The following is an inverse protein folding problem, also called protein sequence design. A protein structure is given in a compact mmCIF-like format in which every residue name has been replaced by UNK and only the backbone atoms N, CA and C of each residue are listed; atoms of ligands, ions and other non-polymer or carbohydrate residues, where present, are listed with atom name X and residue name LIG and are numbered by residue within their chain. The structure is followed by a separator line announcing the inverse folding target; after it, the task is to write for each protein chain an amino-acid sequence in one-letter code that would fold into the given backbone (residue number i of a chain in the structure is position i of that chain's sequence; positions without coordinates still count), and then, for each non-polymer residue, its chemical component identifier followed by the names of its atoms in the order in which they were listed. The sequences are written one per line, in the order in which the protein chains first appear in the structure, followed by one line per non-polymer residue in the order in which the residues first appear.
data_IF_625624200917
#
_entry.id   IF_625624200917
#
_cell.length_a   1.000
_cell.length_b   1.000
_cell.length_c   1.000
_cell.angle_alpha   90.00
_cell.angle_beta   90.00
_cell.angle_gamma   90.00
#
_symmetry.space_group_name_H-M   'P 1'
#
loop_
_entity.id
_entity.type
_entity.pdbx_description
1 polymer ?
#
# COMPACT_ATOMS: atom_id res chain seq x y z
N UNK A 1 -21.56 0.31 -38.80
CA UNK A 1 -21.00 -0.35 -37.96
C UNK A 1 -20.10 0.92 -37.14
N UNK A 2 -20.16 1.19 -35.33
CA UNK A 2 -19.28 1.88 -34.84
C UNK A 2 -17.73 1.06 -34.50
N UNK A 3 -16.83 1.64 -34.74
CA UNK A 3 -15.40 0.63 -34.29
C UNK A 3 -15.48 1.93 -33.18
N UNK A 4 -15.34 1.20 -31.58
CA UNK A 4 -15.20 1.85 -30.68
C UNK A 4 -14.55 1.06 -30.24
N UNK A 5 -12.89 1.30 -29.82
CA UNK A 5 -11.71 1.00 -29.10
C UNK A 5 -12.65 0.52 -27.19
N UNK A 6 -12.07 -0.49 -27.20
CA UNK A 6 -12.43 -1.37 -26.13
C UNK A 6 -10.83 -1.52 -25.37
N UNK A 7 -10.83 -0.60 -23.96
CA UNK A 7 -9.81 -0.59 -22.89
C UNK A 7 -10.24 -1.41 -22.11
N UNK A 8 -9.42 -2.18 -21.50
CA UNK A 8 -9.76 -2.99 -20.19
C UNK A 8 -8.59 -2.71 -18.75
N UNK A 9 -9.04 -2.88 -17.92
CA UNK A 9 -8.31 -2.03 -16.65
C UNK A 9 -8.19 -3.28 -15.74
N UNK A 10 -7.42 -4.05 -16.14
CA UNK A 10 -6.27 -4.57 -14.40
C UNK A 10 -6.27 -4.73 -13.66
N UNK A 11 -6.62 -3.37 -12.78
CA UNK A 11 -6.04 -3.72 -11.52
C UNK A 11 -5.52 -4.31 -10.46
N UNK A 12 -5.83 -5.50 -10.65
CA UNK A 12 -5.78 -6.69 -9.74
C UNK A 12 -5.71 -8.00 -10.55
N UNK A 13 -4.62 -9.09 -10.26
CA UNK A 13 -5.31 -10.33 -11.30
C UNK A 13 -6.80 -10.95 -11.13
N UNK A 14 -7.38 -11.51 -12.23
CA UNK A 14 -8.49 -11.97 -12.37
C UNK A 14 -8.65 -13.40 -11.43
N UNK A 15 -7.60 -14.20 -12.56
CA UNK A 15 -7.46 -15.87 -12.13
C UNK A 15 -6.55 -16.00 -11.25
N UNK A 16 -5.66 -15.08 -11.16
CA UNK A 16 -4.82 -15.59 -9.88
C UNK A 16 -4.30 -15.12 -8.61
N UNK A 17 -5.79 -13.97 -8.47
CA UNK A 17 -6.04 -13.20 -7.35
C UNK A 17 -5.53 -14.10 -6.21
N UNK A 18 -5.06 -13.59 -4.92
CA UNK A 18 -4.49 -14.81 -4.32
C UNK A 18 -5.33 -15.07 -3.14
N UNK A 19 -6.57 -14.84 -3.22
CA UNK A 19 -7.99 -15.35 -2.24
C UNK A 19 -8.35 -16.15 -3.20
N UNK A 20 -8.67 -16.34 -4.37
CA UNK A 20 -9.26 -17.15 -4.89
C UNK A 20 -9.15 -18.54 -4.51
N UNK A 21 -8.50 -18.79 -3.69
CA UNK A 21 -7.76 -20.36 -3.49
C UNK A 21 -8.52 -20.63 -1.70
N UNK A 22 -9.32 -19.07 -1.36
CA UNK A 22 -10.02 -19.79 -0.41
C UNK A 22 -11.61 -20.15 -0.96
N UNK A 23 -11.89 -19.99 -2.50
CA UNK A 23 -13.16 -20.25 -2.25
C UNK A 23 -13.22 -21.68 -3.12
N UNK A 24 -14.36 -22.31 -2.85
CA UNK A 24 -14.68 -23.69 -3.31
C UNK A 24 -14.58 -23.57 -4.79
N UNK A 25 -13.70 -23.24 -5.52
CA UNK A 25 -14.42 -23.42 -6.99
C UNK A 25 -13.89 -25.11 -7.52
N UNK A 26 -14.66 -25.16 -8.92
CA UNK A 26 -15.04 -26.24 -9.19
C UNK A 26 -14.22 -26.37 -10.56
N UNK A 27 -13.02 -27.49 -10.65
CA UNK A 27 -12.06 -27.20 -11.84
C UNK A 27 -12.85 -26.52 -13.44
N UNK A 28 -14.16 -27.32 -13.45
CA UNK A 28 -14.99 -26.54 -14.87
C UNK A 28 -15.07 -24.89 -14.35
N UNK A 29 -15.52 -24.27 -13.37
CA UNK A 29 -15.41 -22.68 -13.25
C UNK A 29 -13.79 -22.11 -13.16
N UNK A 30 -13.05 -23.16 -12.62
CA UNK A 30 -11.44 -21.99 -12.78
C UNK A 30 -11.38 -22.30 -14.36
N UNK A 31 -11.88 -23.49 -15.20
CA UNK A 31 -11.62 -23.33 -16.49
C UNK A 31 -12.40 -22.32 -17.18
N UNK A 32 -13.20 -22.04 -17.16
CA UNK A 32 -14.18 -21.28 -17.27
C UNK A 32 -13.83 -19.64 -17.21
N UNK A 33 -13.43 -19.29 -15.97
CA UNK A 33 -12.66 -17.97 -15.88
C UNK A 33 -11.77 -17.67 -16.61
N UNK A 34 -10.40 -19.06 -16.86
CA UNK A 34 -9.05 -18.42 -17.36
C UNK A 34 -9.45 -18.54 -18.93
N UNK A 35 -10.35 -19.18 -19.33
CA UNK A 35 -11.12 -18.59 -20.54
C UNK A 35 -11.64 -17.38 -20.88
N UNK A 36 -12.42 -16.89 -20.13
CA UNK A 36 -12.76 -15.73 -20.57
C UNK A 36 -11.92 -14.55 -20.01
N UNK A 37 -10.55 -14.66 -19.04
CA UNK A 37 -10.06 -14.13 -19.17
C UNK A 37 -8.82 -13.63 -20.37
N UNK A 38 -8.36 -14.59 -20.79
CA UNK A 38 -7.58 -14.94 -22.04
C UNK A 38 -8.32 -14.36 -23.26
N UNK A 39 -10.27 -14.30 -23.07
CA UNK A 39 -11.16 -14.17 -24.47
C UNK A 39 -10.90 -12.44 -23.68
N UNK A 40 -10.98 -12.01 -22.69
CA UNK A 40 -10.87 -9.75 -22.96
C UNK A 40 -9.60 -9.80 -22.77
N UNK A 41 -8.21 -10.34 -22.73
CA UNK A 41 -7.54 -9.92 -22.87
C UNK A 41 -6.99 -9.41 -24.48
N UNK A 42 -7.26 -10.86 -25.16
CA UNK A 42 -6.89 -10.73 -26.64
C UNK A 42 -7.82 -10.09 -27.42
N UNK A 43 -9.30 -9.04 -26.91
CA UNK A 43 -10.19 -8.77 -27.58
C UNK A 43 -9.84 -7.18 -27.05
N UNK A 44 -9.24 -6.34 -26.19
CA UNK A 44 -8.98 -5.57 -25.67
C UNK A 44 -7.99 -4.41 -26.92
N UNK A 45 -8.25 -3.40 -26.97
CA UNK A 45 -7.49 -2.29 -28.01
C UNK A 45 -6.27 -1.73 -26.71
N UNK A 46 -6.07 -1.79 -25.95
CA UNK A 46 -5.54 -1.84 -25.09
C UNK A 46 -5.59 -2.79 -23.69
N UNK A 47 -4.88 -2.75 -22.93
CA UNK A 47 -4.79 -3.72 -21.56
C UNK A 47 -3.92 -2.82 -20.42
N UNK A 48 -4.89 -1.94 -19.53
CA UNK A 48 -4.21 -1.06 -18.63
C UNK A 48 -4.22 -2.39 -17.48
N UNK A 49 -2.87 -2.21 -16.50
CA UNK A 49 -2.39 -2.36 -15.56
C UNK A 49 -2.11 -1.49 -14.40
N UNK A 50 -2.40 -2.15 -12.97
CA UNK A 50 -1.74 -0.49 -12.24
C UNK A 50 -0.49 -1.02 -11.95
N UNK A 51 0.57 -2.28 -11.78
CA UNK A 51 1.96 -2.17 -11.88
C UNK A 51 2.63 -2.78 -12.54
N UNK A 52 3.53 -2.77 -12.91
CA UNK A 52 4.64 -3.55 -14.17
C UNK A 52 5.09 -4.77 -13.49
N UNK A 53 6.13 -5.28 -14.00
CA UNK A 53 6.77 -6.96 -13.20
C UNK A 53 5.41 -7.52 -13.32
N UNK A 54 5.08 -8.71 -12.04
CA UNK A 54 4.54 -9.91 -12.03
C UNK A 54 3.04 -10.14 -12.85
N UNK A 55 2.35 -8.75 -12.76
CA UNK A 55 1.37 -8.54 -13.21
C UNK A 55 1.55 -8.33 -14.60
N UNK A 56 2.05 -7.56 -14.95
CA UNK A 56 1.73 -7.41 -16.83
C UNK A 56 2.20 -8.56 -17.37
N UNK A 57 3.20 -9.16 -16.82
CA UNK A 57 4.35 -10.10 -17.41
C UNK A 57 3.39 -11.55 -17.42
N UNK A 58 2.43 -12.31 -16.75
CA UNK A 58 1.51 -12.77 -16.23
C UNK A 58 0.19 -12.55 -16.93
N UNK A 59 -0.06 -11.60 -17.49
CA UNK A 59 -1.14 -11.46 -18.39
C UNK A 59 -0.84 -11.47 -19.54
N UNK A 60 0.76 -10.50 -20.11
CA UNK A 60 0.79 -10.48 -21.09
C UNK A 60 1.62 -11.90 -21.97
N UNK A 61 1.50 -12.83 -21.06
CA UNK A 61 2.13 -13.98 -21.58
C UNK A 61 0.16 -14.52 -22.10
N UNK A 62 -0.15 -14.09 -21.73
CA UNK A 62 -2.02 -14.96 -22.13
C UNK A 62 -1.98 -14.31 -23.40
N UNK A 63 -1.68 -13.11 -23.63
CA UNK A 63 -2.28 -12.60 -24.70
C UNK A 63 -0.67 -12.04 -25.41
N UNK A 64 0.00 -12.30 -26.02
CA UNK A 64 1.58 -11.62 -26.21
C UNK A 64 1.27 -10.33 -27.31
N UNK A 65 0.33 -10.52 -28.28
CA UNK A 65 0.04 -9.46 -29.10
C UNK A 65 -1.27 -8.20 -28.82
N UNK A 66 -0.83 -7.89 -27.52
CA UNK A 66 -1.90 -7.12 -26.78
C UNK A 66 -1.43 -6.00 -26.41
N UNK A 67 -1.52 -4.07 -26.76
CA UNK A 67 -1.13 -3.71 -26.38
C UNK A 67 -1.03 -3.44 -24.18
N UNK A 68 -0.43 -3.48 -23.92
CA UNK A 68 -0.48 -3.14 -22.48
C UNK A 68 0.41 -1.85 -22.24
N UNK A 69 -0.25 -1.56 -21.13
CA UNK A 69 0.20 0.16 -20.35
C UNK A 69 -0.02 0.24 -19.12
N UNK A 70 1.23 0.66 -18.02
CA UNK A 70 0.86 0.78 -16.76
C UNK A 70 0.37 1.78 -16.42
N UNK A 71 -1.04 2.06 -16.00
CA UNK A 71 -1.00 3.09 -15.03
C UNK A 71 -1.53 3.37 -13.66
N UNK A 72 -0.35 3.33 -12.89
CA UNK A 72 -0.18 3.62 -11.34
C UNK A 72 -1.15 3.86 -10.53
N UNK A 73 -1.62 3.49 -9.43
CA UNK A 73 -2.40 4.43 -8.88
C UNK A 73 -1.59 5.54 -8.55
N UNK A 74 -2.23 6.81 -7.92
CA UNK A 74 -1.39 7.88 -7.42
C UNK A 74 -2.17 8.43 -6.16
N UNK A 75 -1.10 9.87 -5.89
CA UNK A 75 -1.83 10.53 -4.76
C UNK A 75 -2.47 11.80 -5.11
N UNK A 76 -3.40 12.33 -4.69
CA UNK A 76 -3.80 13.43 -4.61
C UNK A 76 -2.65 14.48 -4.12
N UNK A 77 -2.46 15.38 -5.38
CA UNK A 77 -1.25 16.09 -5.04
C UNK A 77 -1.88 17.46 -4.46
N UNK A 78 -3.23 18.12 -4.79
CA UNK A 78 -4.26 18.95 -4.00
C UNK A 78 -4.65 18.78 -2.99
N UNK A 79 -4.68 18.01 -2.62
CA UNK A 79 -4.84 17.22 -0.90
C UNK A 79 -4.11 17.41 -0.50
N UNK A 80 -2.91 17.00 -0.60
CA UNK A 80 -1.69 16.70 0.13
C UNK A 80 -1.08 17.99 0.50
N UNK A 81 -0.65 19.11 -0.62
CA UNK A 81 -0.23 20.10 -0.22
C UNK A 81 -1.44 20.99 0.35
N UNK A 82 -2.51 21.20 0.22
CA UNK A 82 -3.52 21.63 0.96
C UNK A 82 -3.34 21.82 2.29
N UNK A 83 -3.73 20.18 2.92
CA UNK A 83 -3.41 19.97 4.35
C UNK A 83 -2.51 19.89 4.87
N UNK A 84 -2.69 21.30 5.93
CA UNK A 84 -1.54 21.43 6.72
C UNK A 84 -1.89 20.52 8.03
N UNK A 85 -0.75 19.55 9.05
CA UNK A 85 -0.73 19.08 10.15
C UNK A 85 -0.21 19.43 11.67
N UNK A 86 -0.12 19.28 12.43
CA UNK A 86 0.61 19.44 13.33
C UNK A 86 1.18 18.22 14.42
N UNK A 87 2.40 18.14 14.25
CA UNK A 87 3.21 16.74 15.09
C UNK A 87 2.73 17.44 16.72
N UNK A 88 2.86 16.12 17.31
CA UNK A 88 2.50 16.20 18.96
C UNK A 88 4.14 16.42 19.51
N UNK A 89 4.25 16.95 20.45
CA UNK A 89 5.77 17.35 21.02
C UNK A 89 5.83 16.44 22.12
N UNK A 90 4.36 15.61 22.41
CA UNK A 90 4.41 14.94 23.80
C UNK A 90 4.67 13.19 23.21
N UNK A 91 4.43 12.91 22.20
CA UNK A 91 4.59 11.68 21.75
C UNK A 91 5.18 11.56 20.60
N UNK A 92 6.08 10.49 20.49
CA UNK A 92 6.53 10.06 18.87
C UNK A 92 5.22 9.28 18.34
N UNK A 93 4.83 9.49 17.63
CA UNK A 93 3.61 9.22 16.67
C UNK A 93 3.31 8.47 15.53
N UNK A 94 3.15 7.24 15.68
CA UNK A 94 2.74 6.21 14.59
C UNK A 94 1.90 5.75 14.22
N UNK A 95 1.40 5.83 13.10
CA UNK A 95 -0.09 6.04 12.05
C UNK A 95 -0.08 5.15 11.19
N UNK A 96 -1.22 4.09 11.13
CA UNK A 96 -1.88 3.39 10.34
C UNK A 96 -3.12 4.09 9.90
N UNK A 97 -3.42 3.53 8.04
CA UNK A 97 -4.62 4.36 7.52
C UNK A 97 -4.95 2.71 6.89
N UNK A 98 -6.43 2.37 6.99
CA UNK A 98 -6.75 1.17 6.17
C UNK A 98 -7.90 0.31 6.66
N UNK A 99 -7.54 -0.94 5.72
CA UNK A 99 -8.34 -2.18 6.57
C UNK A 99 -6.98 -2.88 7.49
N UNK A 100 -7.25 -3.24 8.39
CA UNK A 100 -6.35 -3.94 9.22
C UNK A 100 -7.42 -5.16 9.99
N UNK A 101 -6.61 -6.52 9.08
CA UNK A 101 -7.39 -8.16 9.96
C UNK A 101 -6.43 -8.72 10.36
N UNK A 102 -6.75 -10.03 11.04
CA UNK A 102 -5.47 -11.08 10.92
C UNK A 102 -4.88 -11.78 10.60
N UNK A 103 -5.00 -11.27 8.79
CA UNK A 103 -3.94 -11.95 7.61
C UNK A 103 -2.77 -10.54 7.65
N UNK A 104 -2.97 -9.87 8.12
CA UNK A 104 -1.82 -8.95 8.31
C UNK A 104 -0.79 -9.13 8.83
N UNK A 105 0.70 -8.82 9.08
CA UNK A 105 1.74 -8.84 9.79
C UNK A 105 2.18 -7.86 10.91
N UNK A 106 1.41 -7.45 11.43
CA UNK A 106 1.08 -6.28 12.66
C UNK A 106 1.65 -6.72 13.45
N UNK A 107 1.46 -7.82 14.12
CA UNK A 107 2.79 -8.66 15.74
C UNK A 107 3.86 -8.21 15.33
N UNK A 108 4.79 -8.30 14.42
CA UNK A 108 5.97 -8.15 14.17
C UNK A 108 6.32 -6.49 14.72
N UNK A 109 5.75 -5.76 14.60
CA UNK A 109 5.52 -4.60 14.76
C UNK A 109 5.16 -4.10 16.12
N UNK A 110 4.33 -4.62 16.77
CA UNK A 110 4.04 -4.70 17.98
C UNK A 110 4.86 -5.14 18.89
N UNK A 111 5.56 -6.36 18.92
CA UNK A 111 6.86 -7.44 19.47
C UNK A 111 7.73 -6.08 19.87
N UNK A 112 8.36 -5.54 18.74
CA UNK A 112 9.12 -4.70 18.69
C UNK A 112 9.09 -3.56 19.43
N UNK A 113 8.15 -2.96 19.20
CA UNK A 113 7.60 -1.67 20.40
C UNK A 113 7.40 -1.94 21.38
N UNK A 114 7.27 -3.21 22.02
CA UNK A 114 6.87 -3.80 23.49
C UNK A 114 8.13 -3.93 23.87
N UNK A 115 9.15 -4.65 23.40
CA UNK A 115 10.35 -4.85 23.85
C UNK A 115 11.56 -3.87 23.93
N UNK A 116 11.31 -3.11 23.16
CA UNK A 116 12.62 -1.78 22.82
C UNK A 116 12.24 -0.61 23.27
N UNK A 117 10.57 -0.12 23.07
CA UNK A 117 10.36 0.97 23.36
C UNK A 117 9.42 1.51 24.65
N UNK A 118 9.14 0.46 25.37
CA UNK A 118 7.80 -0.01 26.35
C UNK A 118 7.98 1.31 27.38
N UNK A 119 9.43 2.31 27.40
CA UNK A 119 9.25 3.34 28.40
C UNK A 119 9.50 4.94 27.08
N UNK A 120 9.20 4.73 26.12
CA UNK A 120 9.17 6.09 25.13
C UNK A 120 8.10 6.21 25.27
N UNK A 121 7.68 7.62 24.73
CA UNK A 121 6.39 8.25 25.16
C UNK A 121 5.90 7.77 23.49
N UNK A 122 5.32 6.91 23.34
CA UNK A 122 4.46 6.46 21.64
C UNK A 122 3.18 6.41 21.99
N UNK A 123 2.72 7.24 20.60
CA UNK A 123 1.06 6.88 20.42
C UNK A 123 1.12 6.11 19.16
N UNK A 124 -0.25 5.09 19.27
CA UNK A 124 -0.32 4.56 18.02
C UNK A 124 -1.35 4.69 17.62
N UNK A 125 -1.91 5.52 16.32
CA UNK A 125 -3.07 5.71 15.88
C UNK A 125 -3.30 5.18 14.69
N UNK A 126 -4.97 4.37 14.71
CA UNK A 126 -5.21 3.67 14.11
C UNK A 126 -6.73 4.11 13.07
N UNK A 127 -6.49 4.11 12.18
CA UNK A 127 -7.88 4.84 11.32
C UNK A 127 -8.51 3.52 10.23
N UNK A 128 -9.20 3.37 10.02
CA UNK A 128 -9.91 2.53 8.58
C UNK A 128 -10.82 1.60 9.24
N UNK A 129 -11.04 0.63 8.99
CA UNK A 129 -11.81 -0.49 8.85
C UNK A 129 -11.04 -1.61 10.02
N UNK A 130 -11.24 -2.09 10.81
CA UNK A 130 -10.55 -2.75 11.96
C UNK A 130 -11.20 -3.12 12.91
N UNK A 131 -11.28 -4.22 13.60
CA UNK A 131 -11.97 -4.70 14.44
C UNK A 131 -12.05 -4.29 15.54
N UNK A 132 -12.70 -3.74 16.70
CA UNK A 132 -12.75 -3.99 18.04
C UNK A 132 -11.92 -5.04 19.13
N UNK A 133 -11.96 -6.23 17.81
CA UNK A 133 -11.26 -7.48 18.45
C UNK A 133 -9.93 -7.28 18.59
N UNK A 134 -8.84 -6.70 17.29
CA UNK A 134 -7.88 -6.24 17.36
C UNK A 134 -7.33 -5.23 17.42
N UNK A 135 -8.50 -4.24 17.92
CA UNK A 135 -8.27 -2.97 18.72
C UNK A 135 -7.68 -3.13 20.14
N UNK A 136 -8.25 -4.05 20.69
CA UNK A 136 -8.63 -4.61 22.21
C UNK A 136 -7.20 -5.33 22.20
N UNK A 137 -7.05 -6.38 21.15
CA UNK A 137 -5.64 -7.13 20.77
C UNK A 137 -4.07 -6.23 21.31
N UNK A 138 -4.35 -5.06 20.43
CA UNK A 138 -3.13 -4.24 20.35
C UNK A 138 -2.95 -3.49 21.61
N UNK A 139 -4.04 -2.85 21.96
CA UNK A 139 -3.97 -2.62 23.91
C UNK A 139 -3.65 -3.30 24.88
N UNK A 140 -4.12 -4.11 24.83
CA UNK A 140 -3.50 -5.42 25.55
C UNK A 140 -2.26 -5.50 25.54
N UNK A 141 -1.98 -5.60 24.59
CA UNK A 141 -0.16 -6.23 23.67
C UNK A 141 0.79 -5.08 24.25
N UNK A 142 0.32 -3.67 23.97
CA UNK A 142 0.65 -2.07 24.29
C UNK A 142 0.30 -1.71 25.66
N UNK A 143 0.26 -2.05 26.55
CA UNK A 143 -0.07 -1.50 27.71
C UNK A 143 0.62 0.06 28.15
N UNK A 144 1.78 0.20 27.51
CA UNK A 144 2.22 1.25 28.15
C UNK A 144 2.20 2.41 26.69
N UNK A 145 1.80 1.97 25.69
CA UNK A 145 1.69 2.65 24.47
C UNK A 145 0.31 3.41 24.25
N UNK A 146 0.39 4.77 24.03
CA UNK A 146 -1.28 4.94 23.82
C UNK A 146 -1.71 5.34 22.43
N UNK A 147 -2.56 3.90 22.61
CA UNK A 147 -3.34 3.02 21.43
C UNK A 147 -4.41 3.93 21.14
N UNK A 148 -4.78 4.50 20.14
CA UNK A 148 -6.08 5.57 19.69
C UNK A 148 -6.53 5.04 18.22
N UNK A 149 -7.90 4.22 18.36
CA UNK A 149 -8.65 3.99 17.55
C UNK A 149 -9.58 5.11 17.06
N UNK A 150 -9.60 5.75 15.00
CA UNK A 150 -9.69 6.91 14.88
C UNK A 150 -10.93 6.71 14.10
N UNK A 151 -11.40 4.80 14.22
CA UNK A 151 -12.42 4.72 13.39
C UNK A 151 -12.16 4.68 11.50
N UNK A 152 -13.24 4.99 11.01
CA UNK A 152 -13.27 5.25 9.92
C UNK A 152 -13.08 6.51 9.54
N UNK A 153 -12.19 7.19 8.37
CA UNK A 153 -12.19 9.05 8.69
C UNK A 153 -12.66 8.77 7.16
N UNK A 154 -13.02 9.71 6.50
CA UNK A 154 -13.14 10.47 5.58
C UNK A 154 -11.92 11.11 5.08
N UNK A 155 -11.36 10.86 3.29
CA UNK A 155 -9.97 10.99 3.21
C UNK A 155 -9.00 12.58 3.51
N UNK A 156 -9.80 13.60 3.99
CA UNK A 156 -8.90 14.97 4.34
C UNK A 156 -8.55 14.91 5.74
N UNK A 157 -9.46 14.47 6.32
CA UNK A 157 -9.27 13.51 7.87
C UNK A 157 -8.23 13.01 7.85
N UNK A 158 -8.07 11.89 6.85
CA UNK A 158 -7.08 10.58 6.73
C UNK A 158 -5.69 11.30 6.46
N UNK A 159 -5.86 12.21 5.74
CA UNK A 159 -4.74 12.76 4.78
C UNK A 159 -3.85 13.59 6.24
N UNK A 160 -5.36 14.64 7.57
CA UNK A 160 -4.94 14.96 8.48
C UNK A 160 -3.65 14.18 9.25
N UNK A 161 -4.63 13.05 9.53
CA UNK A 161 -3.93 12.17 10.56
C UNK A 161 -2.51 11.80 10.18
N UNK A 162 -2.45 11.09 8.86
CA UNK A 162 -1.26 10.60 7.87
C UNK A 162 0.04 11.80 8.03
N UNK A 163 -0.28 13.24 7.91
CA UNK A 163 0.51 14.41 8.20
C UNK A 163 0.95 14.42 9.54
N UNK A 164 0.33 14.01 10.65
CA UNK A 164 0.53 14.67 12.06
C UNK A 164 1.36 13.24 12.61
N UNK A 165 1.86 12.32 11.69
CA UNK A 165 2.58 10.88 11.98
C UNK A 165 4.09 11.48 12.59
N UNK A 166 4.67 10.66 12.85
CA UNK A 166 6.43 10.90 12.77
C UNK A 166 7.00 9.34 12.71
N UNK A 167 6.05 8.48 11.96
CA UNK A 167 6.38 7.23 11.63
C UNK A 167 5.15 6.85 11.09
N UNK A 168 5.04 6.26 9.94
CA UNK A 168 3.94 5.83 8.95
C UNK A 168 3.89 4.06 9.01
N UNK A 169 3.20 3.29 9.42
CA UNK A 169 3.34 1.64 9.06
C UNK A 169 2.43 1.37 8.49
N UNK A 170 2.86 0.21 7.54
CA UNK A 170 1.91 -0.38 6.31
C UNK A 170 2.49 -1.59 6.55
N UNK A 171 1.37 -2.94 6.03
CA UNK A 171 1.24 -3.74 6.07
C UNK A 171 0.58 -4.44 5.26
N UNK A 172 1.70 -5.46 4.32
CA UNK A 172 0.70 -6.01 3.48
C UNK A 172 0.10 -7.49 3.83
N UNK A 173 -0.88 -7.85 3.03
CA UNK A 173 -1.70 -9.00 3.34
C UNK A 173 -0.74 -10.54 3.32
N UNK A 174 -0.74 -11.20 4.05
CA UNK A 174 0.05 -12.28 3.87
C UNK A 174 -0.38 -12.89 2.64
N UNK A 175 0.36 -13.23 1.69
CA UNK A 175 0.12 -14.18 0.43
C UNK A 175 -0.07 -12.98 -1.07
N UNK A 176 -0.51 -11.96 -0.96
CA UNK A 176 -0.02 -10.70 -1.60
C UNK A 176 0.57 -9.61 -1.77
N UNK A 177 1.41 -9.56 -1.73
CA UNK A 177 2.96 -9.10 -1.57
C UNK A 177 3.56 -8.87 -2.87
N UNK A 178 3.56 -9.76 -3.75
CA UNK A 178 4.15 -9.87 -5.26
C UNK A 178 3.12 -8.96 -6.27
N UNK A 179 1.50 -8.87 -5.97
CA UNK A 179 0.85 -8.64 -7.14
C UNK A 179 -0.18 -7.27 -6.99
N UNK A 180 0.72 -6.49 -5.81
CA UNK A 180 -0.25 -5.06 -5.09
C UNK A 180 0.53 -4.10 -4.82
N UNK A 181 0.38 -2.88 -5.26
CA UNK A 181 0.81 -1.66 -4.70
C UNK A 181 -0.60 -1.15 -4.04
N UNK A 182 -0.53 -0.76 -2.75
CA UNK A 182 -1.50 -0.55 -1.97
C UNK A 182 -1.34 0.93 -2.40
N UNK A 183 -2.64 1.53 -2.48
CA UNK A 183 -2.84 3.11 -3.27
C UNK A 183 -2.24 4.23 -1.92
N UNK A 184 -2.08 3.58 -0.51
CA UNK A 184 -2.22 4.43 0.34
C UNK A 184 -0.40 4.97 0.68
N UNK A 185 0.46 3.68 -0.11
CA UNK A 185 1.52 3.92 -0.13
C UNK A 185 1.89 5.31 -1.11
N UNK A 186 1.35 5.45 -1.86
CA UNK A 186 1.77 6.94 -2.88
C UNK A 186 1.53 8.15 -1.75
N UNK A 187 0.23 8.11 -1.01
CA UNK A 187 -0.51 8.94 -0.53
C UNK A 187 0.97 9.33 0.79
N UNK A 188 1.63 8.39 1.49
CA UNK A 188 2.51 8.13 2.29
C UNK A 188 3.64 8.77 2.30
N UNK A 189 4.34 8.12 1.10
CA UNK A 189 5.32 8.97 0.53
C UNK A 189 5.40 10.59 0.11
N UNK A 190 4.24 10.34 -0.23
CA UNK A 190 3.66 12.29 -0.75
C UNK A 190 4.01 13.09 0.57
N UNK A 191 3.83 12.52 2.07
CA UNK A 191 3.78 13.16 3.10
C UNK A 191 5.44 13.27 3.81
N UNK A 192 6.25 13.12 2.81
CA UNK A 192 7.97 13.04 3.46
C UNK A 192 8.14 12.28 4.72
N UNK A 193 7.41 11.50 4.87
CA UNK A 193 7.69 11.03 6.47
C UNK A 193 8.04 9.67 6.34
N UNK A 194 9.09 8.94 7.24
CA UNK A 194 9.30 7.70 7.12
C UNK A 194 8.84 7.18 7.00
N UNK A 195 9.01 5.25 6.26
CA UNK A 195 7.84 4.93 6.30
C UNK A 195 8.18 3.26 6.99
N UNK A 196 7.39 2.07 7.47
CA UNK A 196 8.05 0.57 7.72
C UNK A 196 6.89 0.34 7.77
N UNK A 197 7.21 -0.64 7.28
CA UNK A 197 6.59 -1.97 5.91
C UNK A 197 6.63 -3.09 5.79
N UNK A 198 5.59 -3.73 6.45
CA UNK A 198 6.26 -5.64 5.80
C UNK A 198 5.45 -6.18 5.55
N UNK A 199 6.05 -6.46 5.09
CA UNK A 199 5.67 -7.71 3.40
C UNK A 199 7.17 -8.35 2.61
N UNK A 200 6.84 -8.52 1.69
CA UNK A 200 8.12 -9.41 0.78
C UNK A 200 9.00 -7.69 0.34
N UNK A 201 10.05 -7.74 0.49
CA UNK A 201 11.15 -6.47 -0.47
C UNK A 201 10.92 -6.57 -1.42
N UNK A 202 11.32 -7.94 -1.85
CA UNK A 202 11.49 -7.95 -3.04
C UNK A 202 10.17 -7.80 -4.40
N UNK A 203 8.62 -7.50 -3.51
CA UNK A 203 7.42 -6.98 -4.27
C UNK A 203 7.73 -5.77 -5.05
N UNK A 204 7.09 -5.84 -6.02
CA UNK A 204 6.86 -4.26 -6.50
C UNK A 204 6.70 -3.46 -5.24
N UNK A 205 5.76 -3.37 -4.48
CA UNK A 205 5.97 -2.69 -3.98
C UNK A 205 6.95 -2.11 -2.67
N UNK A 206 7.73 -2.99 -2.04
CA UNK A 206 8.79 -3.16 -1.75
C UNK A 206 9.71 -2.40 -2.97
N UNK A 207 10.19 -2.86 -4.53
CA UNK A 207 11.05 -1.95 -4.73
C UNK A 207 10.82 -0.70 -5.33
N UNK A 208 9.48 -0.10 -5.21
CA UNK A 208 8.82 1.42 -5.04
C UNK A 208 9.62 2.17 -3.96
N UNK A 209 9.37 1.59 -2.84
CA UNK A 209 9.55 1.59 -1.32
C UNK A 209 11.36 2.03 -1.00
N UNK A 210 11.96 1.02 -1.57
CA UNK A 210 13.51 1.20 -1.39
C UNK A 210 14.18 2.39 -2.46
N UNK A 211 13.30 2.92 -3.10
CA UNK A 211 13.77 3.93 -3.89
C UNK A 211 13.58 5.26 -3.02
N UNK A 212 12.77 5.50 -1.80
CA UNK A 212 12.86 6.04 -0.91
C UNK A 212 13.91 6.51 0.10
N UNK A 213 14.27 7.32 0.44
CA UNK A 213 14.94 7.48 1.65
C UNK A 213 14.39 7.25 2.81
N UNK A 214 14.86 6.35 4.43
CA UNK A 214 14.11 6.91 5.55
C UNK A 214 13.10 5.77 5.00
N UNK A 215 12.81 4.56 4.72
CA UNK A 215 11.56 3.94 3.95
C UNK A 215 11.78 2.88 3.86
N UNK A 216 11.68 1.50 4.50
CA UNK A 216 11.75 0.25 4.28
C UNK A 216 10.43 -0.59 4.52
N UNK A 217 10.83 -1.54 3.77
CA UNK A 217 10.29 -2.95 3.87
C UNK A 217 10.84 -3.88 4.52
N UNK A 218 10.02 -4.89 5.30
CA UNK A 218 11.03 -6.11 5.80
C UNK A 218 9.71 -7.27 5.90
N UNK A 219 10.59 -8.44 5.79
CA UNK A 219 9.76 -9.53 6.34
C UNK A 219 9.40 -9.61 7.63
N UNK A 220 8.22 -10.25 8.01
CA UNK A 220 7.79 -10.14 9.31
C UNK A 220 8.35 -10.77 10.10
N UNK A 221 9.52 -11.77 9.54
CA UNK A 221 10.87 -12.07 11.04
C UNK A 221 11.42 -11.52 11.41
N UNK A 222 11.95 -10.39 10.17
CA UNK A 222 12.95 -9.37 10.32
C UNK A 222 13.21 -8.46 11.74
N UNK A 223 13.10 -9.43 12.77
CA UNK A 223 12.73 -8.42 14.07
C UNK A 223 14.04 -7.60 14.42
N UNK A 224 15.25 -8.21 13.89
CA UNK A 224 16.34 -7.05 14.19
C UNK A 224 16.43 -6.12 13.29
N UNK A 225 16.01 -5.96 12.33
CA UNK A 225 15.99 -5.60 11.19
C UNK A 225 15.15 -4.11 11.47
N UNK A 226 14.21 -4.68 11.58
CA UNK A 226 12.70 -3.69 12.23
C UNK A 226 13.22 -2.80 13.27
N UNK A 227 13.44 -3.62 14.71
CA UNK A 227 14.67 -2.71 15.72
C UNK A 227 15.40 -2.03 15.28
N UNK A 228 16.48 -2.08 14.72
CA UNK A 228 17.33 -1.26 14.20
C UNK A 228 16.88 -0.02 13.47
N UNK A 229 16.02 0.16 12.58
CA UNK A 229 15.35 1.16 11.60
C UNK A 229 14.30 1.85 12.88
N UNK A 230 13.37 1.30 13.70
CA UNK A 230 12.82 1.98 14.73
C UNK A 230 13.59 2.32 15.68
N UNK A 231 14.86 2.16 16.14
CA UNK A 231 15.77 3.04 16.48
C UNK A 231 16.52 4.20 15.81
N UNK A 232 16.92 4.17 14.88
CA UNK A 232 17.04 5.15 13.92
C UNK A 232 15.91 6.51 13.87
N UNK A 233 14.64 5.65 13.36
CA UNK A 233 13.46 7.04 13.72
C UNK A 233 13.27 7.48 14.60
N UNK A 234 13.10 6.62 16.03
CA UNK A 234 12.60 7.07 16.59
C UNK A 234 13.54 7.79 17.82
N UNK A 235 14.97 7.90 17.62
CA UNK A 235 16.18 8.59 18.27
C UNK A 235 16.16 10.03 17.74
N UNK A 236 16.09 9.94 16.38
CA UNK A 236 15.69 11.27 15.51
C UNK A 236 14.44 12.19 15.82
N UNK A 237 13.50 11.62 16.53
CA UNK A 237 12.35 12.34 17.32
C UNK A 237 11.76 13.12 15.94
N UNK A 238 11.59 12.37 14.77
CA UNK A 238 10.74 13.08 13.35
C UNK A 238 11.25 13.63 12.56
N UNK A 239 12.72 13.81 12.91
CA UNK A 239 13.06 14.56 11.98
C UNK A 239 13.61 14.42 10.51
N UNK A 240 13.89 13.19 10.61
CA UNK A 240 14.05 12.21 9.53
C UNK A 240 12.81 12.57 8.22
N UNK A 241 13.11 12.70 7.04
CA UNK A 241 12.01 12.81 6.12
C UNK A 241 12.78 11.92 4.41
N UNK A 242 11.29 11.21 4.37
CA UNK A 242 11.52 10.56 3.73
C UNK A 242 11.61 11.21 1.78
N UNK A 243 11.85 11.14 1.09
CA UNK A 243 12.39 11.10 -0.11
C UNK A 243 12.34 10.77 -1.31
N UNK A 244 10.92 10.68 -2.05
CA UNK A 244 11.04 9.61 -2.89
C UNK A 244 11.22 10.13 -4.84
N UNK A 245 12.32 9.61 -5.35
CA UNK A 245 12.44 10.85 -6.40
C UNK A 245 11.37 10.49 -7.80
N UNK A 246 11.39 12.29 -8.15
CA UNK A 246 10.52 12.51 -9.25
C UNK A 246 8.90 12.10 -8.20
N UNK A 247 8.85 11.86 -7.43
CA UNK A 247 7.33 12.24 -7.10
C UNK A 247 6.03 12.58 -7.33
N UNK A 248 6.50 13.50 -8.15
CA UNK A 248 5.24 14.09 -9.23
C UNK A 248 4.83 13.79 -10.41
N UNK A 249 5.23 12.57 -10.66
CA UNK A 249 5.35 11.58 -11.97
C UNK A 249 3.98 10.84 -11.13
N UNK A 250 4.04 10.50 -10.14
CA UNK A 250 2.73 10.06 -8.98
C UNK A 250 1.42 10.76 -9.10
N UNK A 251 1.62 12.02 -9.18
CA UNK A 251 0.43 12.58 -8.57
C UNK A 251 -0.84 12.23 -9.85
N UNK A 252 -1.99 12.07 -9.36
CA UNK A 252 -3.80 12.02 -9.72
C UNK A 252 -3.38 12.22 -11.39
N UNK A 253 -3.55 13.66 -11.21
CA UNK A 253 -2.70 14.68 -12.25
C UNK A 253 -2.20 14.00 -13.30
N UNK A 254 -1.10 13.77 -13.25
CA UNK A 254 -0.04 13.68 -14.18
C UNK A 254 -0.35 11.95 -14.82
N UNK A 255 -1.11 10.78 -13.80
CA UNK A 255 -1.56 9.95 -14.26
C UNK A 255 -2.48 10.16 -15.15
N UNK A 256 -3.16 10.33 -14.34
CA UNK A 256 -4.94 11.03 -15.25
C UNK A 256 -4.21 11.64 -17.00
N UNK A 257 -3.30 12.92 -16.47
CA UNK A 257 -3.00 12.54 -17.99
C UNK A 257 -2.06 11.69 -18.86
N UNK A 258 -1.18 10.64 -18.36
CA UNK A 258 -0.53 10.12 -19.22
C UNK A 258 -1.87 8.80 -19.91
N UNK A 259 -2.78 8.63 -18.87
CA UNK A 259 -4.10 8.08 -19.33
C UNK A 259 -4.88 8.74 -20.46
N UNK A 260 -5.35 9.63 -20.14
CA UNK A 260 -5.97 10.77 -21.32
C UNK A 260 -4.84 9.95 -22.59
N UNK A 261 -3.40 10.73 -22.88
CA UNK A 261 -2.81 10.47 -23.87
C UNK A 261 -2.71 9.30 -24.29
N UNK A 262 -2.74 8.18 -23.66
CA UNK A 262 -3.06 6.54 -24.16
C UNK A 262 -4.08 5.83 -25.12
N UNK A 263 -5.65 6.60 -24.35
CA UNK A 263 -6.46 6.40 -25.24
C UNK A 263 -6.80 7.43 -26.35
N UNK A 264 -6.44 8.87 -26.28
CA UNK A 264 -6.55 9.17 -27.49
C UNK A 264 -5.86 8.70 -29.08
N UNK A 265 -4.72 7.82 -28.23
CA UNK A 265 -4.15 7.23 -29.23
C UNK A 265 -4.57 6.05 -29.73
N UNK A 266 -5.14 5.67 -29.41
CA UNK A 266 -6.01 4.27 -30.19
C UNK A 266 -7.14 4.96 -31.06
#
# INVERSE_FOLDING_TARGET
DFKINWTVDFRDPWVNIFYNKNFLFTKKSINKQKELEKKVLNKADLVLTTIGGDLKEQLQLKAPNQNFAVVPNGYDDGLINKIKSEKSKKYFHIVYTGLLTKNHPYVSLLKNLKQNFGNTNLKLSLAGNISNEIINEIKNFLPKVKVKNCGYLNHEDSVRLIKSADLLVNFFFIGAEKEMISGKIMEYLATEIPILSIGDPKSEAGKVLSKASHTKMFLRDSNKEIQLFLEEVIHNNGKLKNRFPNLDKWSRKKITNKLSNLLSDL
#
